data_IF_740268744846
#
_entry.id   IF_740268744846
#
_cell.length_a   1.000
_cell.length_b   1.000
_cell.length_c   1.000
_cell.angle_alpha   90.00
_cell.angle_beta   90.00
_cell.angle_gamma   90.00
#
_symmetry.space_group_name_H-M   'P 1'
#
loop_
_entity.id
_entity.type
_entity.pdbx_description
1 polymer ?
#
# COMPACT_ATOMS: atom_id res chain seq x y z
N UNK A 1 -1.44 -30.18 -13.71
CA UNK A 1 -1.74 -28.55 -13.76
C UNK A 1 -0.93 -27.77 -12.68
N UNK A 2 0.43 -27.28 -12.91
CA UNK A 2 0.48 -26.04 -11.51
C UNK A 2 0.05 -25.24 -11.83
N UNK A 3 -1.23 -24.77 -10.91
CA UNK A 3 -1.68 -23.54 -10.82
C UNK A 3 -0.57 -22.64 -10.48
N UNK A 4 -0.53 -21.67 -11.82
CA UNK A 4 -0.47 -20.81 -11.47
C UNK A 4 -0.52 -19.31 -10.62
N UNK A 5 0.02 -18.97 -10.06
CA UNK A 5 -0.68 -17.63 -9.28
C UNK A 5 -1.05 -16.06 -10.41
N UNK A 6 -2.46 -16.18 -10.10
CA UNK A 6 -2.90 -14.68 -10.84
C UNK A 6 -2.37 -13.80 -10.20
N UNK A 7 -1.44 -13.16 -11.16
CA UNK A 7 -0.15 -11.87 -11.05
C UNK A 7 -1.53 -10.64 -10.66
N UNK A 8 -2.75 -10.73 -11.65
CA UNK A 8 -2.95 -9.46 -11.67
C UNK A 8 -4.16 -9.63 -10.28
N UNK A 9 -4.64 -10.52 -10.63
CA UNK A 9 -5.22 -10.55 -9.18
C UNK A 9 -4.58 -10.35 -7.63
N UNK A 10 -3.56 -10.73 -7.55
CA UNK A 10 -2.13 -10.17 -6.15
C UNK A 10 -2.26 -9.08 -6.13
N UNK A 11 -1.92 -8.71 -7.21
CA UNK A 11 -1.17 -7.38 -7.62
C UNK A 11 -2.87 -6.24 -7.46
N UNK A 12 -3.90 -6.12 -7.63
CA UNK A 12 -5.61 -6.04 -6.99
C UNK A 12 -5.38 -5.82 -5.39
N UNK A 13 -4.79 -6.70 -5.05
CA UNK A 13 -5.15 -7.20 -3.51
C UNK A 13 -3.63 -6.50 -2.80
N UNK A 14 -3.11 -6.40 -3.35
CA UNK A 14 -1.81 -5.20 -2.69
C UNK A 14 -2.40 -4.14 -2.81
N UNK A 15 -2.88 -3.60 -3.98
CA UNK A 15 -3.05 -2.32 -4.06
C UNK A 15 -4.32 -1.71 -3.12
N UNK A 16 -5.50 -2.90 -2.95
CA UNK A 16 -6.66 -2.30 -2.05
C UNK A 16 -6.29 -2.75 -0.41
N UNK A 17 -5.51 -3.54 -0.22
CA UNK A 17 -4.70 -3.94 1.53
C UNK A 17 -3.75 -2.73 1.44
N UNK A 18 -2.93 -1.66 0.60
CA UNK A 18 -1.84 -0.84 0.86
C UNK A 18 -2.73 0.40 0.78
N UNK A 19 -3.67 0.41 0.21
CA UNK A 19 -4.78 1.87 -0.25
C UNK A 19 -5.50 1.98 1.75
N UNK A 20 -6.04 0.69 2.35
CA UNK A 20 -6.67 0.41 3.72
C UNK A 20 -5.90 0.74 4.54
N UNK A 21 -4.83 0.09 4.34
CA UNK A 21 -3.54 0.46 5.62
C UNK A 21 -3.29 1.69 5.74
N UNK A 22 -3.24 2.13 4.75
CA UNK A 22 -2.57 4.26 4.64
C UNK A 22 -3.96 4.71 5.10
N UNK A 23 -5.26 4.40 4.91
CA UNK A 23 -6.26 5.62 5.98
C UNK A 23 -6.33 5.14 7.57
N UNK A 24 -6.13 4.04 7.08
CA UNK A 24 -6.55 3.29 8.97
C UNK A 24 -5.29 4.13 9.53
N UNK A 25 -3.41 3.87 8.90
CA UNK A 25 -2.70 4.46 10.03
C UNK A 25 -2.92 6.20 10.28
N UNK A 26 -3.51 6.76 8.72
CA UNK A 26 -3.68 7.62 9.01
C UNK A 26 -5.02 8.72 9.61
N UNK A 27 -5.94 7.55 10.11
CA UNK A 27 -7.04 8.05 11.00
C UNK A 27 -6.12 7.47 12.28
N UNK A 28 -5.60 6.96 12.88
CA UNK A 28 -4.25 6.29 13.84
C UNK A 28 -3.98 7.27 14.20
N UNK A 29 -3.29 8.16 13.39
CA UNK A 29 -2.18 9.88 13.20
C UNK A 29 -3.51 10.62 14.09
N UNK A 30 -4.09 10.64 13.17
CA UNK A 30 -5.24 12.08 13.62
C UNK A 30 -5.57 11.78 15.18
N UNK A 31 -5.62 10.62 15.64
CA UNK A 31 -6.34 10.52 17.29
C UNK A 31 -5.26 10.19 17.85
N UNK A 32 -3.89 10.09 17.23
CA UNK A 32 -2.51 9.78 18.47
C UNK A 32 -1.90 8.62 18.62
N UNK A 33 -2.95 7.34 17.86
CA UNK A 33 -2.74 6.24 17.73
C UNK A 33 -0.94 5.84 17.03
N UNK A 34 -0.85 4.85 17.60
CA UNK A 34 0.58 4.37 16.19
C UNK A 34 1.22 5.70 15.61
N UNK A 35 1.10 6.85 16.21
CA UNK A 35 1.86 8.13 15.23
C UNK A 35 3.11 7.69 15.22
N UNK A 36 3.82 7.13 16.00
CA UNK A 36 5.71 6.86 15.62
C UNK A 36 5.52 6.14 14.03
N UNK A 37 4.43 4.66 13.88
CA UNK A 37 4.21 4.33 12.86
C UNK A 37 3.73 5.36 11.49
N UNK A 38 3.14 6.22 11.84
CA UNK A 38 2.12 7.12 10.66
C UNK A 38 3.12 8.18 10.61
N UNK A 39 4.41 8.50 11.22
CA UNK A 39 5.35 9.06 11.00
C UNK A 39 6.90 8.51 10.23
N UNK A 40 7.03 7.06 10.26
CA UNK A 40 7.76 6.70 9.52
C UNK A 40 7.05 6.39 8.25
N UNK A 41 5.60 6.07 7.89
CA UNK A 41 4.77 6.33 6.76
C UNK A 41 5.07 7.33 6.23
N UNK A 42 5.20 8.79 6.53
CA UNK A 42 5.51 9.92 5.71
C UNK A 42 6.37 9.90 5.59
N UNK A 43 7.74 9.55 5.99
CA UNK A 43 9.14 8.97 5.63
C UNK A 43 9.13 8.51 4.38
N UNK A 44 8.45 7.21 4.53
CA UNK A 44 8.35 6.32 3.18
C UNK A 44 7.14 6.81 1.71
N UNK A 45 6.08 7.60 2.30
CA UNK A 45 5.52 8.01 1.07
C UNK A 45 5.73 9.42 0.62
N UNK A 46 6.32 9.74 -0.20
CA UNK A 46 6.37 11.19 -0.72
C UNK A 46 5.30 12.44 -0.30
N UNK A 47 4.13 12.02 -0.47
CA UNK A 47 3.02 12.65 -0.44
C UNK A 47 2.03 12.54 0.99
N UNK A 48 2.49 11.47 1.77
CA UNK A 48 1.59 10.86 2.83
C UNK A 48 2.09 12.30 4.01
N UNK A 49 1.09 12.66 4.52
CA UNK A 49 0.71 13.76 5.22
C UNK A 49 -0.11 13.45 6.04
N UNK A 50 -0.20 14.19 7.54
CA UNK A 50 -1.76 14.56 8.20
C UNK A 50 -2.57 15.12 7.30
N UNK A 51 -2.18 16.02 6.48
CA UNK A 51 -3.46 16.60 5.67
C UNK A 51 -4.56 15.75 5.07
N UNK A 52 -5.51 15.88 4.45
CA UNK A 52 -6.33 15.31 3.82
C UNK A 52 -5.85 15.27 2.33
N UNK A 53 -4.84 15.88 1.96
CA UNK A 53 -4.41 16.27 0.51
C UNK A 53 -3.67 15.10 0.72
N UNK A 54 -2.76 15.05 1.89
CA UNK A 54 -1.65 14.18 2.06
C UNK A 54 -2.24 12.74 1.92
N UNK A 55 -3.72 12.50 2.93
CA UNK A 55 -4.36 11.16 2.83
C UNK A 55 -4.71 10.53 1.32
N UNK A 56 -4.84 11.58 0.56
CA UNK A 56 -5.45 10.80 -0.89
C UNK A 56 -4.07 10.54 -1.90
N UNK A 57 -3.63 11.71 -1.50
CA UNK A 57 -2.58 11.42 -2.41
C UNK A 57 -1.27 10.29 -2.32
N UNK A 58 -1.30 10.08 -0.67
CA UNK A 58 -0.45 8.89 0.15
C UNK A 58 -1.26 7.66 -0.39
N UNK A 59 -2.46 7.38 0.16
CA UNK A 59 -3.01 6.67 -0.66
C UNK A 59 -3.25 6.28 -1.91
N UNK A 60 -3.58 7.08 -3.11
CA UNK A 60 -2.97 6.60 -4.36
C UNK A 60 -1.48 5.85 -4.61
N UNK A 61 -0.75 7.06 -4.48
CA UNK A 61 0.75 6.32 -4.35
C UNK A 61 1.37 4.91 -3.57
N UNK A 62 0.20 4.93 -2.22
CA UNK A 62 0.82 3.41 -1.58
C UNK A 62 -0.16 2.32 -2.29
N UNK A 63 -0.59 2.28 -2.65
CA UNK A 63 -1.83 1.58 -3.61
C UNK A 63 -1.57 1.25 -5.05
N UNK A 64 -0.47 2.37 -5.51
CA UNK A 64 0.46 1.91 -6.88
C UNK A 64 1.59 1.07 -6.84
N UNK A 65 2.26 0.84 -5.54
CA UNK A 65 3.37 0.56 -5.14
C UNK A 65 2.95 -0.49 -4.77
N UNK A 66 1.88 -0.69 -4.01
CA UNK A 66 1.25 -2.04 -3.44
C UNK A 66 0.71 -3.15 -4.84
N UNK A 67 0.76 -2.70 -5.52
CA UNK A 67 0.27 -3.73 -7.04
C UNK A 67 1.07 -3.60 -7.58
N UNK A 68 2.31 -2.64 -7.87
CA UNK A 68 3.59 -3.31 -8.51
C UNK A 68 4.34 -4.26 -7.79
N UNK A 69 4.61 -4.12 -6.78
CA UNK A 69 5.39 -4.90 -6.06
C UNK A 69 4.39 -6.71 -5.36
N UNK A 70 3.14 -6.78 -5.35
CA UNK A 70 3.06 -7.52 -5.47
C UNK A 70 2.81 -8.43 -6.99
N UNK A 71 2.29 -7.81 -8.11
CA UNK A 71 1.95 -8.12 -9.54
C UNK A 71 3.88 -8.41 -9.85
N UNK A 72 4.81 -7.82 -9.79
CA UNK A 72 6.28 -8.30 -9.54
C UNK A 72 6.67 -9.96 -9.14
N UNK A 73 5.99 -9.58 -8.17
CA UNK A 73 6.48 -11.07 -7.22
C UNK A 73 5.55 -12.29 -7.91
N UNK A 74 4.22 -11.99 -8.14
CA UNK A 74 3.81 -13.57 -8.56
C UNK A 74 4.25 -13.82 -9.99
N UNK A 75 4.33 -12.45 -10.74
CA UNK A 75 5.06 -12.59 -12.23
C UNK A 75 6.24 -13.23 -12.14
N UNK A 76 7.84 -13.33 -11.16
CA UNK A 76 8.67 -13.63 -10.89
C UNK A 76 8.33 -15.28 -10.47
N UNK A 77 7.47 -15.48 -9.39
CA UNK A 77 7.32 -17.00 -9.11
C UNK A 77 6.74 -17.82 -10.17
N UNK A 78 5.71 -17.12 -11.05
CA UNK A 78 5.71 -18.04 -12.02
C UNK A 78 6.03 -18.46 -13.30
N UNK A 79 7.61 -17.82 -13.34
CA UNK A 79 8.59 -18.08 -14.25
C UNK A 79 9.91 -18.99 -13.90
N UNK A 80 10.03 -19.20 -12.27
CA UNK A 80 10.43 -19.86 -11.50
C UNK A 80 9.86 -21.11 -11.83
#
# INVERSE_FOLDING_TARGET
MKDKCDALRLGKAGAIVSAVMMALLWIGWQVGIYANAAQQMANWHLFFSQSIGGLIAGVIEGAVHGFIWLYLLAWIYNKL
#
